data_IF_207712604651
#
_entry.id   IF_207712604651
#
_cell.length_a   1.000
_cell.length_b   1.000
_cell.length_c   1.000
_cell.angle_alpha   90.00
_cell.angle_beta   90.00
_cell.angle_gamma   90.00
#
_symmetry.space_group_name_H-M   'P 1'
#
loop_
_entity.id
_entity.type
_entity.pdbx_description
1 polymer ?
#
# COMPACT_ATOMS: atom_id res chain seq x y z
N UNK A 1 8.58 43.20 -19.68
CA UNK A 1 8.12 42.45 -18.23
C UNK A 1 6.98 42.02 -18.90
N UNK A 2 6.45 40.79 -18.73
CA UNK A 2 4.94 40.15 -19.04
C UNK A 2 4.37 40.93 -18.28
N UNK A 3 2.83 41.10 -18.48
CA UNK A 3 2.10 41.60 -17.61
C UNK A 3 1.35 40.65 -16.78
N UNK A 4 1.02 40.93 -15.27
CA UNK A 4 0.03 39.96 -14.45
C UNK A 4 -1.04 39.11 -15.18
N UNK A 5 -1.65 39.60 -15.97
CA UNK A 5 -2.63 38.93 -16.88
C UNK A 5 -2.50 37.97 -17.91
N UNK A 6 -0.99 38.31 -18.54
CA UNK A 6 -0.26 37.21 -19.18
C UNK A 6 0.78 36.18 -18.59
N UNK A 7 0.85 36.32 -17.27
CA UNK A 7 1.07 35.25 -16.48
C UNK A 7 0.19 34.41 -16.08
N UNK A 8 -0.79 34.93 -15.66
CA UNK A 8 -2.40 34.13 -15.13
C UNK A 8 -2.66 33.42 -16.34
N UNK A 9 -2.42 33.60 -17.57
CA UNK A 9 -2.94 32.77 -18.56
C UNK A 9 -1.85 31.96 -19.04
N UNK A 10 -0.82 31.93 -18.72
CA UNK A 10 -0.03 30.70 -18.98
C UNK A 10 0.20 29.46 -18.17
N UNK A 11 -0.14 30.11 -16.72
CA UNK A 11 -0.82 29.11 -15.77
C UNK A 11 -1.90 28.18 -15.74
N UNK A 12 -1.63 26.95 -15.68
CA UNK A 12 -3.22 26.10 -15.57
C UNK A 12 -4.00 26.60 -14.84
N UNK A 13 -5.25 26.95 -15.22
CA UNK A 13 -6.31 27.72 -14.38
C UNK A 13 -6.64 26.94 -13.00
N UNK A 14 -6.43 27.69 -11.82
CA UNK A 14 -6.28 26.71 -10.66
C UNK A 14 -7.72 26.17 -10.18
N UNK A 15 -8.94 26.99 -10.73
CA UNK A 15 -10.14 26.59 -10.67
C UNK A 15 -10.69 25.99 -11.61
N UNK A 16 -10.30 25.50 -12.76
CA UNK A 16 -10.69 24.33 -13.61
C UNK A 16 -10.96 22.96 -13.04
N UNK A 17 -12.27 22.98 -12.64
CA UNK A 17 -12.79 21.39 -12.27
C UNK A 17 -12.31 20.39 -12.68
N UNK A 18 -11.40 20.47 -14.18
CA UNK A 18 -11.44 19.35 -14.22
C UNK A 18 -9.64 18.55 -14.18
N UNK A 19 -9.37 19.75 -14.03
CA UNK A 19 -7.74 19.57 -13.22
C UNK A 19 -7.78 19.69 -11.48
N UNK A 20 -8.54 19.68 -11.08
CA UNK A 20 -8.73 19.53 -9.45
C UNK A 20 -9.14 18.89 -8.88
N UNK A 21 -9.84 17.37 -9.65
CA UNK A 21 -9.85 16.66 -8.55
C UNK A 21 -8.75 15.65 -8.89
N UNK A 22 -8.03 15.87 -7.79
CA UNK A 22 -7.29 15.01 -7.06
C UNK A 22 -7.73 14.00 -6.62
N UNK A 23 -7.67 12.68 -7.51
CA UNK A 23 -8.48 11.58 -6.61
C UNK A 23 -6.96 10.48 -6.78
N UNK A 24 -6.52 9.59 -7.64
CA UNK A 24 -5.25 8.74 -7.31
C UNK A 24 -4.07 9.26 -7.81
N UNK A 25 -3.23 9.67 -6.57
CA UNK A 25 -2.10 9.97 -6.30
C UNK A 25 -0.78 9.32 -7.65
N UNK A 26 -1.25 8.21 -7.99
CA UNK A 26 -0.35 7.52 -9.00
C UNK A 26 -0.80 7.54 -10.41
N UNK A 27 -1.87 7.76 -10.46
CA UNK A 27 -2.20 8.67 -12.19
C UNK A 27 -2.34 10.06 -12.27
N UNK A 28 -2.15 10.89 -11.51
CA UNK A 28 -2.63 12.04 -11.58
C UNK A 28 -0.83 12.47 -11.09
N UNK A 29 -0.55 13.52 -11.73
CA UNK A 29 0.31 14.63 -11.69
C UNK A 29 0.44 15.18 -10.53
N UNK A 30 0.59 15.07 -9.42
CA UNK A 30 0.49 16.10 -8.70
C UNK A 30 2.40 16.69 -8.87
N UNK A 31 2.65 17.65 -9.90
CA UNK A 31 4.08 17.82 -9.59
C UNK A 31 4.23 18.98 -9.07
N UNK A 32 5.69 18.25 -7.90
CA UNK A 32 6.16 18.87 -6.48
C UNK A 32 6.30 20.34 -6.51
N UNK A 33 6.14 21.38 -8.17
CA UNK A 33 6.18 22.63 -8.11
C UNK A 33 4.84 23.27 -7.71
N UNK A 34 3.82 22.79 -7.92
CA UNK A 34 2.43 22.66 -7.51
C UNK A 34 1.78 22.57 -6.09
N UNK A 35 2.90 22.21 -5.32
CA UNK A 35 2.56 21.57 -3.90
C UNK A 35 2.77 23.16 -3.50
N UNK A 36 2.27 23.58 -2.15
CA UNK A 36 1.79 24.41 -1.23
C UNK A 36 1.93 24.09 0.15
N UNK A 37 3.28 24.23 0.36
CA UNK A 37 3.80 23.94 1.99
C UNK A 37 3.20 24.10 2.95
N UNK A 38 2.19 25.10 3.12
CA UNK A 38 1.11 25.60 4.61
C UNK A 38 0.11 24.67 4.63
N UNK A 39 -0.37 23.96 3.61
CA UNK A 39 -1.65 23.48 3.62
C UNK A 39 -1.54 22.05 4.15
N UNK A 40 -2.41 21.21 5.24
CA UNK A 40 -2.01 20.60 5.77
C UNK A 40 -0.51 19.95 6.78
N UNK A 41 -0.13 21.39 6.95
CA UNK A 41 0.78 20.76 7.28
C UNK A 41 1.31 20.49 8.82
N UNK A 42 0.26 20.46 9.69
CA UNK A 42 -0.18 20.04 11.01
C UNK A 42 -0.51 18.67 10.76
N UNK A 43 -1.65 17.95 10.15
CA UNK A 43 -1.79 17.14 9.90
C UNK A 43 -0.59 15.95 9.17
N UNK A 44 0.29 16.68 8.43
CA UNK A 44 1.60 15.94 8.03
C UNK A 44 2.17 15.58 9.22
N UNK A 45 2.71 16.32 9.92
CA UNK A 45 3.56 16.07 11.21
C UNK A 45 2.96 15.41 12.26
N UNK A 46 1.51 15.02 11.97
CA UNK A 46 0.77 14.00 12.55
C UNK A 46 0.97 12.41 12.41
N UNK A 47 0.79 12.52 11.00
CA UNK A 47 0.94 11.19 10.09
C UNK A 47 2.63 10.62 10.54
N UNK A 48 3.23 11.77 10.35
CA UNK A 48 4.88 11.62 10.41
C UNK A 48 5.28 10.48 11.74
N UNK A 49 4.38 10.94 12.44
CA UNK A 49 4.71 10.62 14.36
C UNK A 49 4.43 9.40 14.10
N UNK A 50 2.75 9.03 13.67
CA UNK A 50 2.43 7.88 13.95
C UNK A 50 3.00 6.94 12.98
N UNK A 51 3.94 7.51 11.60
CA UNK A 51 4.15 6.19 10.72
C UNK A 51 6.22 6.11 11.24
N UNK A 52 6.59 6.68 12.16
CA UNK A 52 7.88 6.70 12.77
C UNK A 52 7.61 5.66 13.91
N UNK A 53 6.22 5.59 14.72
CA UNK A 53 5.59 4.54 15.58
C UNK A 53 5.79 2.92 14.85
N UNK A 54 5.08 3.34 13.99
CA UNK A 54 4.79 1.97 12.44
C UNK A 54 6.36 1.54 12.74
N UNK A 55 7.48 2.38 12.27
CA UNK A 55 8.91 1.68 11.85
C UNK A 55 9.59 1.28 12.74
N UNK A 56 8.97 1.91 14.10
CA UNK A 56 9.58 1.35 15.19
C UNK A 56 9.29 0.55 16.29
N UNK A 57 8.04 -0.01 16.13
CA UNK A 57 7.70 -1.27 16.78
C UNK A 57 6.42 -2.18 16.17
N UNK A 58 6.56 -2.02 14.68
CA UNK A 58 6.55 -2.97 13.77
C UNK A 58 4.74 -2.76 13.63
N UNK A 59 3.79 -1.88 14.39
CA UNK A 59 2.74 -2.33 15.05
C UNK A 59 1.82 -1.97 14.10
N UNK A 60 1.34 -2.25 13.32
CA UNK A 60 -0.17 -1.12 12.25
C UNK A 60 -0.79 -0.29 13.00
N UNK A 61 -0.92 0.88 12.20
CA UNK A 61 -1.63 1.56 13.18
C UNK A 61 -2.86 2.03 11.63
N UNK A 62 -3.93 3.20 12.54
CA UNK A 62 -4.90 3.24 11.46
C UNK A 62 -5.49 4.95 11.83
N UNK A 63 -5.28 5.62 10.87
CA UNK A 63 -5.81 7.38 10.87
C UNK A 63 -7.14 7.60 9.90
N UNK A 64 -8.12 8.56 10.86
CA UNK A 64 -9.49 8.48 10.22
C UNK A 64 -9.05 9.84 9.75
N UNK A 65 -9.05 10.58 8.55
CA UNK A 65 -8.75 11.42 7.92
C UNK A 65 -10.38 12.29 7.55
N UNK A 66 -10.71 13.08 8.50
CA UNK A 66 -12.42 13.46 8.28
C UNK A 66 -12.32 15.05 7.89
N UNK A 67 -13.08 15.21 6.59
CA UNK A 67 -12.99 16.48 6.33
C UNK A 67 -14.28 16.68 5.44
N UNK A 68 -14.54 18.12 5.35
CA UNK A 68 -15.47 18.57 4.34
C UNK A 68 -15.09 18.39 2.61
N UNK A 69 -16.23 18.15 1.98
CA UNK A 69 -16.07 17.83 0.50
C UNK A 69 -15.30 18.75 0.22
N UNK A 70 -14.37 18.59 -0.85
CA UNK A 70 -13.09 19.62 -1.41
C UNK A 70 -12.32 20.42 -0.59
N UNK A 71 -12.20 19.21 0.66
CA UNK A 71 -11.04 20.46 1.48
C UNK A 71 -9.36 19.82 1.44
N UNK A 72 -9.10 19.26 0.23
CA UNK A 72 -8.15 18.86 -0.07
C UNK A 72 -7.31 17.40 0.29
N UNK A 73 -8.56 16.39 0.83
CA UNK A 73 -7.80 15.27 1.75
C UNK A 73 -7.38 14.68 0.34
N UNK A 74 -7.24 14.11 -0.36
CA UNK A 74 -6.79 13.42 -1.99
C UNK A 74 -5.64 14.24 -2.28
N UNK A 75 -5.46 15.58 -2.06
CA UNK A 75 -4.26 16.13 -2.25
C UNK A 75 -3.07 15.90 -1.10
N UNK A 76 -3.78 16.02 0.23
CA UNK A 76 -2.81 15.37 1.18
C UNK A 76 -2.36 13.96 0.97
N UNK A 77 -2.77 13.06 0.71
CA UNK A 77 -2.63 11.92 0.38
C UNK A 77 -1.39 12.12 -0.57
N UNK A 78 -1.70 12.61 -1.67
CA UNK A 78 -0.75 12.58 -2.65
C UNK A 78 1.24 13.72 -2.31
N UNK A 79 0.47 14.70 -1.61
CA UNK A 79 1.66 15.40 -0.64
C UNK A 79 2.46 13.98 0.71
N UNK A 80 1.41 13.33 1.41
CA UNK A 80 2.27 12.36 1.96
C UNK A 80 3.35 11.59 1.78
N UNK A 81 2.11 10.90 0.41
CA UNK A 81 3.49 10.44 -0.83
C UNK A 81 4.63 11.03 -1.06
N UNK A 82 4.54 11.87 -1.74
CA UNK A 82 5.76 12.92 -1.95
C UNK A 82 7.00 13.43 -0.75
N UNK A 83 6.09 13.34 0.16
CA UNK A 83 7.14 13.84 1.88
C UNK A 83 7.87 12.65 1.82
N UNK A 84 6.98 11.17 1.95
CA UNK A 84 7.92 10.16 2.95
C UNK A 84 7.53 8.71 1.82
N UNK A 85 8.03 8.81 0.80
CA UNK A 85 8.39 7.95 -0.64
C UNK A 85 10.06 7.09 -0.20
N UNK A 86 10.41 7.91 0.35
CA UNK A 86 11.83 7.60 0.52
C UNK A 86 11.82 6.72 2.02
N UNK A 87 10.75 7.06 3.11
CA UNK A 87 10.58 6.58 4.15
C UNK A 87 9.29 5.09 4.52
N UNK A 88 8.83 5.22 3.40
CA UNK A 88 7.39 4.45 3.09
C UNK A 88 7.29 3.84 1.74
N UNK A 89 6.24 2.63 1.35
CA UNK A 89 5.69 2.33 0.55
C UNK A 89 4.02 2.62 0.54
N UNK A 90 3.22 3.91 -0.84
CA UNK A 90 2.13 3.84 -0.45
C UNK A 90 1.38 3.40 -1.75
N UNK A 91 0.47 3.02 -1.18
CA UNK A 91 -0.70 2.53 -2.05
C UNK A 91 -2.07 3.28 -1.75
N UNK A 92 -2.23 3.43 -2.55
CA UNK A 92 -3.75 4.24 -3.23
C UNK A 92 -5.19 3.16 -3.29
N UNK A 93 -5.95 2.85 -2.55
CA UNK A 93 -6.87 2.01 -2.89
C UNK A 93 -8.49 3.24 -2.83
N UNK A 94 -8.30 2.32 -4.16
CA UNK A 94 -9.97 3.71 -4.69
C UNK A 94 -11.34 2.55 -3.94
N UNK A 95 -12.39 3.40 -3.93
CA UNK A 95 -13.48 2.67 -3.29
C UNK A 95 -14.01 1.81 -4.35
N UNK A 96 -14.05 0.73 -3.31
CA UNK A 96 -14.77 -0.55 -3.60
C UNK A 96 -16.11 -0.70 -4.11
N UNK A 97 -16.78 -1.35 -5.48
CA UNK A 97 -18.00 -1.72 -5.93
C UNK A 97 -18.99 -2.69 -4.86
N UNK A 98 -18.55 -3.57 -4.12
CA UNK A 98 -19.05 -4.63 -3.46
C UNK A 98 -18.07 -5.46 -2.01
N UNK A 99 -18.62 -5.31 -1.10
CA UNK A 99 -18.16 -5.74 -0.18
C UNK A 99 -17.72 -7.01 0.41
N UNK A 100 -18.56 -8.24 -0.72
CA UNK A 100 -17.72 -9.23 -0.48
C UNK A 100 -16.33 -9.56 -1.55
N UNK A 101 -15.81 -8.26 -1.95
CA UNK A 101 -14.57 -9.02 -2.41
C UNK A 101 -13.22 -7.79 -1.99
N UNK A 102 -13.42 -7.37 -0.54
CA UNK A 102 -12.62 -6.35 -0.53
C UNK A 102 -11.41 -6.42 0.00
N UNK A 103 -11.02 -7.80 0.40
CA UNK A 103 -9.54 -8.45 0.43
C UNK A 103 -8.72 -8.37 -0.91
N UNK A 104 -9.52 -9.41 -1.91
CA UNK A 104 -9.16 -9.26 -3.54
C UNK A 104 -8.84 -7.66 -3.54
N UNK A 105 -10.10 -6.67 -3.58
CA UNK A 105 -9.58 -5.04 -4.25
C UNK A 105 -8.52 -4.52 -3.42
N UNK A 106 -8.59 -4.40 -2.24
CA UNK A 106 -7.05 -4.34 -1.42
C UNK A 106 -5.95 -4.81 -2.04
N UNK A 107 -5.86 -6.15 -1.71
CA UNK A 107 -4.89 -7.00 -2.66
C UNK A 107 -3.72 -5.84 -3.59
N UNK A 108 -4.91 -6.28 -4.99
CA UNK A 108 -4.92 -5.57 -6.10
C UNK A 108 -4.19 -4.01 -6.06
N UNK A 109 -5.14 -3.48 -5.76
CA UNK A 109 -4.75 -1.94 -5.44
C UNK A 109 -3.31 -1.65 -5.01
N UNK A 110 -3.16 -2.79 -4.00
CA UNK A 110 -2.23 -2.50 -3.15
C UNK A 110 -0.65 -2.72 -4.36
N UNK A 111 -0.84 -3.95 -4.48
CA UNK A 111 0.01 -4.39 -5.81
C UNK A 111 0.81 -3.31 -7.50
N UNK A 112 -0.72 -3.26 -7.57
CA UNK A 112 -0.83 -1.85 -8.49
C UNK A 112 -0.09 -0.92 -8.38
N UNK A 113 -0.38 -0.24 -6.96
CA UNK A 113 0.41 1.08 -6.43
C UNK A 113 2.02 0.38 -6.27
N UNK A 114 2.41 -0.64 -5.73
CA UNK A 114 3.30 -1.10 -5.36
C UNK A 114 4.64 -1.48 -6.98
N UNK A 115 3.81 -1.70 -8.02
CA UNK A 115 4.49 -1.79 -9.87
C UNK A 115 5.07 -0.14 -9.94
N UNK A 116 4.26 0.50 -9.35
CA UNK A 116 4.79 1.97 -9.99
C UNK A 116 6.19 2.47 -9.42
N UNK A 117 6.97 3.26 -9.63
CA UNK A 117 7.92 3.61 -9.98
C UNK A 117 7.92 5.30 -8.66
N UNK A 118 8.65 5.31 -7.51
CA UNK A 118 8.65 6.47 -7.18
C UNK A 118 9.53 8.10 -7.97
N UNK A 119 9.02 9.01 -7.75
CA UNK A 119 9.61 9.67 -8.07
C UNK A 119 11.59 9.53 -7.48
N UNK A 120 12.14 9.94 -8.47
CA UNK A 120 13.83 9.87 -8.55
C UNK A 120 14.25 8.48 -8.36
N UNK A 121 13.31 7.34 -8.32
CA UNK A 121 13.88 6.16 -8.34
C UNK A 121 13.75 5.45 -9.95
N UNK A 122 14.36 4.42 -10.01
CA UNK A 122 14.53 3.59 -11.48
C UNK A 122 13.86 2.30 -10.94
N UNK A 123 13.32 2.05 -10.24
CA UNK A 123 12.64 0.98 -9.71
C UNK A 123 11.46 0.60 -9.10
N UNK A 124 10.94 0.29 -9.32
CA UNK A 124 9.38 0.05 -8.43
C UNK A 124 9.34 -0.31 -7.27
N UNK A 125 7.74 0.54 -6.23
CA UNK A 125 8.15 0.28 -4.97
C UNK A 125 8.48 -1.23 -4.78
N UNK A 126 7.78 -2.28 -5.31
CA UNK A 126 7.90 -3.57 -5.28
C UNK A 126 8.92 -4.13 -5.24
N UNK A 127 10.24 -3.83 -6.43
CA UNK A 127 11.71 -4.52 -6.54
C UNK A 127 12.13 -3.91 -5.13
N UNK A 128 11.99 -2.29 -4.76
CA UNK A 128 12.80 -1.57 -3.89
C UNK A 128 12.49 -2.35 -2.44
N UNK A 129 10.97 -2.53 -2.11
CA UNK A 129 10.64 -3.33 -1.11
C UNK A 129 11.45 -4.88 -0.99
N UNK A 130 11.35 -5.68 -1.67
CA UNK A 130 11.90 -7.15 -1.96
C UNK A 130 13.61 -7.18 -2.09
N UNK A 131 14.50 -5.66 -2.82
CA UNK A 131 15.42 -5.31 -1.98
C UNK A 131 15.91 -5.36 -0.52
N UNK A 132 14.91 -4.33 0.14
CA UNK A 132 14.87 -3.93 1.51
C UNK A 132 15.24 -5.03 2.46
N UNK A 133 14.46 -6.20 2.22
CA UNK A 133 14.01 -7.21 3.46
C UNK A 133 15.34 -7.72 4.20
N UNK A 134 15.46 -8.09 5.18
CA UNK A 134 16.34 -8.18 5.86
C UNK A 134 17.00 -9.37 5.88
N UNK A 135 16.49 -10.22 4.87
CA UNK A 135 16.82 -11.34 4.40
C UNK A 135 17.95 -11.23 3.42
N UNK A 136 18.04 -9.63 3.24
CA UNK A 136 19.29 -9.19 2.15
C UNK A 136 20.47 -8.16 2.95
N UNK A 137 19.50 -7.10 4.47
CA UNK A 137 20.29 -6.00 4.53
C UNK A 137 20.86 -6.41 5.95
N UNK A 138 20.13 -7.77 6.80
CA UNK A 138 20.84 -7.88 8.07
C UNK A 138 22.56 -8.43 8.80
N UNK A 139 23.20 -7.96 7.72
CA UNK A 139 24.40 -8.60 8.17
C UNK A 139 25.36 -7.10 8.17
N UNK A 140 26.06 -6.70 9.32
CA UNK A 140 26.44 -5.34 9.48
C UNK A 140 27.63 -5.13 8.45
N UNK A 141 27.73 -3.79 8.67
CA UNK A 141 28.14 -2.81 7.87
C UNK A 141 29.57 -3.19 7.73
N UNK A 142 30.36 -4.19 7.87
CA UNK A 142 31.98 -4.96 7.07
C UNK A 142 31.37 -5.85 5.87
N UNK A 143 30.08 -6.11 5.74
CA UNK A 143 29.82 -7.16 4.78
C UNK A 143 28.70 -6.43 3.69
N UNK A 144 28.78 -5.25 3.56
CA UNK A 144 27.97 -4.83 2.87
C UNK A 144 28.39 -5.00 1.30
N UNK A 145 29.58 -5.68 1.10
CA UNK A 145 29.95 -6.50 -0.28
C UNK A 145 29.77 -7.57 -0.46
N UNK A 146 29.47 -8.50 0.89
CA UNK A 146 28.99 -9.75 0.84
C UNK A 146 27.64 -9.74 0.18
N UNK A 147 26.61 -8.68 0.82
CA UNK A 147 25.18 -8.46 -0.04
C UNK A 147 24.87 -8.58 -1.20
N UNK A 148 25.73 -7.91 -1.83
CA UNK A 148 26.00 -8.08 -3.82
C UNK A 148 26.09 -9.45 -4.13
N UNK A 149 27.08 -10.24 -3.07
CA UNK A 149 27.35 -11.06 -3.44
C UNK A 149 26.32 -12.44 -3.37
N UNK A 150 25.59 -12.24 -2.07
CA UNK A 150 24.71 -13.64 -1.63
C UNK A 150 23.36 -12.93 -2.73
N UNK A 151 22.95 -12.02 -2.71
CA UNK A 151 21.94 -11.60 -3.61
C UNK A 151 22.31 -12.46 -4.90
N UNK A 152 23.22 -11.79 -5.71
CA UNK A 152 23.32 -12.64 -6.98
C UNK A 152 24.07 -14.25 -6.92
N UNK A 153 23.81 -14.96 -5.92
CA UNK A 153 23.69 -16.29 -5.50
C UNK A 153 22.48 -16.86 -4.84
N UNK A 154 21.74 -16.15 -4.98
CA UNK A 154 20.81 -16.49 -4.42
C UNK A 154 19.41 -16.25 -6.03
N UNK A 155 19.81 -15.24 -6.40
CA UNK A 155 18.94 -15.23 -7.91
C UNK A 155 19.46 -16.19 -8.72
N UNK A 156 20.65 -16.91 -8.76
CA UNK A 156 20.76 -18.18 -9.57
C UNK A 156 20.07 -19.37 -9.30
N UNK A 157 19.31 -19.08 -8.42
CA UNK A 157 18.97 -20.81 -7.59
C UNK A 157 17.19 -20.26 -6.93
N UNK A 158 16.36 -20.28 -7.62
CA UNK A 158 15.25 -20.15 -6.75
C UNK A 158 15.01 -21.20 -5.44
N UNK A 159 15.11 -22.68 -5.62
CA UNK A 159 14.98 -23.37 -3.82
C UNK A 159 16.06 -23.14 -3.13
N UNK A 160 16.98 -22.01 -3.18
CA UNK A 160 18.18 -21.61 -2.87
C UNK A 160 17.59 -20.52 -2.31
N UNK A 161 16.84 -19.76 -3.02
CA UNK A 161 16.12 -18.23 -2.47
C UNK A 161 14.83 -18.34 -1.41
N UNK A 162 14.03 -19.72 -1.96
CA UNK A 162 12.89 -20.41 -1.55
C UNK A 162 13.33 -20.57 -0.01
N UNK A 163 14.25 -21.42 0.56
CA UNK A 163 14.79 -21.80 1.42
C UNK A 163 15.43 -21.03 2.52
N UNK A 164 16.18 -19.78 2.00
CA UNK A 164 16.54 -18.69 2.75
C UNK A 164 15.74 -17.72 3.07
N UNK A 165 14.58 -17.22 2.72
CA UNK A 165 13.12 -16.55 3.08
C UNK A 165 12.56 -17.38 3.71
N UNK A 166 12.38 -18.72 3.62
CA UNK A 166 11.71 -19.92 4.74
C UNK A 166 12.68 -19.60 6.12
N UNK A 167 14.30 -19.92 6.20
CA UNK A 167 14.40 -20.02 7.11
C UNK A 167 14.62 -18.45 7.94
N UNK A 168 15.20 -17.58 7.00
CA UNK A 168 14.73 -15.96 8.10
C UNK A 168 13.53 -15.66 8.72
N UNK A 169 12.69 -15.91 8.01
CA UNK A 169 11.05 -15.76 8.26
C UNK A 169 10.42 -17.40 9.18
N UNK A 170 10.67 -17.85 9.48
CA UNK A 170 10.68 -19.26 10.16
C UNK A 170 9.43 -18.57 11.11
N UNK A 171 9.75 -18.09 12.08
CA UNK A 171 8.39 -17.62 13.29
C UNK A 171 7.05 -16.23 12.60
N UNK A 172 7.50 -15.95 11.16
CA UNK A 172 6.21 -14.97 11.01
C UNK A 172 5.38 -15.53 10.01
N UNK A 173 5.04 -16.65 10.13
CA UNK A 173 3.93 -17.53 10.02
C UNK A 173 3.52 -17.25 8.72
N UNK A 174 4.09 -17.37 8.25
CA UNK A 174 4.15 -17.29 6.21
C UNK A 174 3.00 -17.91 5.46
N UNK A 175 2.06 -17.28 4.96
CA UNK A 175 0.92 -17.87 4.24
C UNK A 175 1.65 -18.53 2.94
N UNK A 176 1.65 -20.10 2.82
CA UNK A 176 1.98 -20.41 1.62
C UNK A 176 3.18 -20.49 1.22
N UNK A 177 4.07 -20.00 2.29
CA UNK A 177 5.51 -19.43 1.79
C UNK A 177 6.22 -19.98 0.79
N UNK A 178 6.09 -21.55 0.30
CA UNK A 178 7.00 -21.75 -1.08
C UNK A 178 6.49 -21.16 -2.22
N UNK A 179 4.95 -20.88 -2.32
CA UNK A 179 4.37 -20.28 -3.34
C UNK A 179 4.59 -18.73 -3.40
N UNK A 180 4.60 -18.10 -2.16
CA UNK A 180 4.51 -16.58 -1.93
C UNK A 180 6.26 -16.15 -2.46
N UNK A 181 7.58 -16.47 -1.77
CA UNK A 181 8.22 -16.88 -2.18
C UNK A 181 9.27 -17.10 -3.42
N UNK A 182 8.19 -18.13 -3.85
CA UNK A 182 8.38 -18.57 -5.23
C UNK A 182 8.37 -17.33 -6.01
N UNK A 183 7.06 -16.52 -6.30
CA UNK A 183 6.74 -15.52 -6.76
C UNK A 183 7.41 -14.48 -6.20
N UNK A 184 8.09 -13.89 -5.52
CA UNK A 184 9.35 -13.07 -4.94
C UNK A 184 10.73 -13.08 -5.52
N UNK A 185 10.90 -14.19 -5.83
CA UNK A 185 12.12 -14.91 -6.59
C UNK A 185 11.81 -14.18 -8.05
N UNK A 186 10.58 -14.59 -9.09
CA UNK A 186 10.19 -14.81 -10.23
C UNK A 186 10.23 -13.22 -10.25
N UNK A 187 9.69 -12.02 -9.81
CA UNK A 187 9.85 -11.07 -9.60
C UNK A 187 11.06 -10.64 -10.38
N UNK A 188 12.52 -11.01 -9.50
CA UNK A 188 13.64 -10.78 -10.05
C UNK A 188 13.89 -11.00 -11.64
N UNK A 189 13.14 -12.08 -12.31
CA UNK A 189 13.60 -12.12 -13.47
C UNK A 189 12.63 -11.53 -14.63
N UNK A 190 13.09 -10.72 -15.77
CA UNK A 190 12.67 -9.17 -16.46
C UNK A 190 12.02 -10.58 -17.37
N UNK A 191 11.78 -11.96 -17.69
CA UNK A 191 10.80 -12.54 -18.65
C UNK A 191 9.67 -12.85 -17.31
N UNK A 192 9.56 -12.90 -15.88
CA UNK A 192 8.66 -13.30 -15.11
C UNK A 192 7.96 -12.38 -14.97
N UNK A 193 8.77 -11.27 -14.61
CA UNK A 193 8.26 -10.04 -13.35
C UNK A 193 6.81 -9.18 -13.64
N UNK A 194 6.67 -9.28 -15.25
CA UNK A 194 5.16 -9.05 -15.63
C UNK A 194 3.93 -10.09 -14.76
N UNK A 195 4.19 -11.13 -15.35
CA UNK A 195 3.46 -12.96 -15.10
C UNK A 195 3.26 -12.34 -13.52
N UNK A 196 4.67 -12.43 -12.21
CA UNK A 196 4.44 -12.41 -11.27
C UNK A 196 4.15 -11.27 -10.60
N UNK A 197 3.72 -10.38 -11.36
CA UNK A 197 3.09 -8.70 -10.79
C UNK A 197 1.18 -9.51 -11.17
N UNK A 198 0.98 -9.97 -12.23
CA UNK A 198 -0.62 -10.44 -12.45
C UNK A 198 -0.72 -11.14 -11.74
N UNK A 199 0.22 -12.53 -11.42
CA UNK A 199 -0.37 -13.29 -10.21
C UNK A 199 -0.92 -12.93 -8.36
N UNK A 200 0.11 -11.82 -7.81
CA UNK A 200 0.04 -11.13 -7.16
C UNK A 200 -0.81 -10.03 -6.90
N UNK A 201 -1.34 -9.71 -7.80
CA UNK A 201 -2.61 -8.91 -8.37
C UNK A 201 -3.80 -9.88 -7.87
N UNK A 202 -4.10 -11.17 -7.93
CA UNK A 202 -5.10 -11.96 -8.07
C UNK A 202 -6.24 -11.69 -9.16
N UNK A 203 -4.83 -11.65 -10.36
CA UNK A 203 -5.43 -11.67 -12.11
C UNK A 203 -5.83 -13.16 -12.03
N UNK A 204 -6.38 -13.64 -13.03
CA UNK A 204 -7.16 -15.02 -13.49
C UNK A 204 -5.48 -15.13 -14.54
N UNK A 205 -4.74 -16.58 -14.17
CA UNK A 205 -3.83 -16.36 -15.44
C UNK A 205 -4.05 -17.82 -15.87
N UNK A 206 -3.86 -18.28 -17.40
CA UNK A 206 -3.77 -19.65 -18.38
C UNK A 206 -2.86 -20.75 -17.44
N UNK A 207 -3.11 -21.73 -17.60
CA UNK A 207 -2.66 -22.58 -17.25
C UNK A 207 -1.14 -22.42 -17.67
N UNK A 208 -0.78 -22.51 -18.65
CA UNK A 208 0.61 -22.16 -19.28
C UNK A 208 1.38 -21.32 -18.43
N UNK A 209 0.47 -19.67 -17.94
CA UNK A 209 1.05 -18.92 -17.08
C UNK A 209 1.71 -19.54 -15.76
N UNK A 210 0.44 -20.03 -15.24
CA UNK A 210 0.66 -20.98 -13.63
C UNK A 210 1.57 -22.12 -13.96
N UNK A 211 2.28 -22.74 -14.67
CA UNK A 211 3.18 -23.44 -15.21
C UNK A 211 4.21 -22.93 -15.26
N UNK A 212 4.26 -21.47 -15.62
CA UNK A 212 6.04 -21.08 -15.83
C UNK A 212 6.27 -20.61 -14.40
N UNK A 213 5.37 -19.81 -13.93
CA UNK A 213 5.46 -19.42 -12.60
C UNK A 213 5.50 -20.72 -11.24
N UNK A 214 5.47 -21.81 -11.83
CA UNK A 214 5.06 -22.67 -10.60
C UNK A 214 4.11 -22.92 -9.91
N UNK A 215 2.81 -21.94 -10.18
CA UNK A 215 1.77 -21.97 -8.95
C UNK A 215 0.92 -23.21 -9.31
N UNK A 216 0.09 -23.38 -8.22
CA UNK A 216 -0.90 -24.60 -8.53
C UNK A 216 -2.60 -23.97 -8.78
N UNK A 217 -2.63 -22.50 -8.18
CA UNK A 217 -3.79 -21.79 -8.22
C UNK A 217 -3.64 -20.12 -8.15
N UNK A 218 -4.26 -19.21 -8.43
CA UNK A 218 -4.56 -18.25 -8.56
C UNK A 218 -5.57 -17.77 -7.14
N UNK A 219 -5.13 -16.21 -6.95
CA UNK A 219 -5.83 -15.80 -5.89
C UNK A 219 -7.38 -15.21 -5.95
N UNK A 220 -7.81 -16.56 -5.62
CA UNK A 220 -9.89 -16.11 -6.22
C UNK A 220 -10.24 -16.18 -4.84
N UNK A 221 -10.26 -16.22 -3.80
CA UNK A 221 -10.85 -15.99 -2.89
C UNK A 221 -10.53 -15.12 -1.65
N UNK A 222 -11.32 -14.35 -0.82
CA UNK A 222 -10.89 -13.37 0.06
C UNK A 222 -10.33 -13.38 1.18
N UNK A 223 -9.95 -15.11 1.52
CA UNK A 223 -9.09 -15.10 2.65
C UNK A 223 -7.76 -15.33 2.14
N UNK A 224 -7.45 -15.84 1.16
CA UNK A 224 -6.07 -16.13 0.19
C UNK A 224 -5.39 -14.99 -0.18
N UNK A 225 -6.72 -13.27 -0.06
CA UNK A 225 -6.07 -12.27 -0.65
C UNK A 225 -5.56 -11.86 0.77
N UNK A 226 -6.59 -11.78 1.34
CA UNK A 226 -5.80 -11.15 2.79
C UNK A 226 -4.51 -11.81 3.19
N UNK A 227 -4.40 -13.17 3.40
CA UNK A 227 -3.39 -14.19 3.75
C UNK A 227 -1.75 -13.40 2.98
N UNK A 228 -2.20 -13.63 1.59
CA UNK A 228 -1.28 -12.85 0.79
C UNK A 228 -0.70 -11.40 1.05
N UNK A 229 -1.56 -10.62 1.71
CA UNK A 229 -1.17 -9.04 1.88
C UNK A 229 -0.61 -8.82 3.23
N UNK A 230 -0.96 -10.10 3.59
CA UNK A 230 -0.30 -9.97 5.61
C UNK A 230 0.87 -10.74 5.06
N UNK A 231 1.48 -11.27 4.52
CA UNK A 231 2.37 -12.13 4.08
C UNK A 231 3.54 -10.43 3.90
N UNK A 232 2.99 -9.94 3.19
CA UNK A 232 3.56 -8.39 2.79
C UNK A 232 4.17 -7.65 3.76
N UNK A 233 3.17 -7.29 5.20
CA UNK A 233 3.43 -6.71 6.12
C UNK A 233 4.24 -7.53 7.37
N UNK A 234 4.32 -9.34 7.28
CA UNK A 234 4.76 -10.13 8.11
C UNK A 234 6.43 -9.48 7.78
N UNK A 235 7.19 -10.09 6.62
CA UNK A 235 8.00 -9.75 5.90
C UNK A 235 8.59 -8.49 6.14
N UNK A 236 8.13 -7.32 6.48
CA UNK A 236 8.38 -6.17 6.32
C UNK A 236 8.78 -5.35 7.32
N UNK A 237 8.64 -6.34 8.32
CA UNK A 237 9.13 -6.05 10.15
C UNK A 237 10.49 -5.37 10.22
N UNK A 238 11.10 -5.53 9.24
CA UNK A 238 12.86 -4.90 9.08
C UNK A 238 13.12 -3.76 7.78
N UNK A 239 12.14 -3.19 7.01
CA UNK A 239 11.78 -2.52 6.12
C UNK A 239 11.27 -1.35 6.32
N UNK A 240 11.05 -0.50 5.26
CA UNK A 240 10.04 0.93 5.61
C UNK A 240 8.66 -0.16 5.44
N UNK A 241 7.14 0.89 6.35
CA UNK A 241 6.22 0.46 6.36
C UNK A 241 5.55 1.12 4.70
N UNK A 242 4.50 -0.17 4.42
CA UNK A 242 3.47 0.19 3.75
C UNK A 242 2.41 1.12 4.23
N UNK A 243 1.56 1.99 3.66
CA UNK A 243 0.96 3.30 4.01
C UNK A 243 -0.22 2.84 2.88
N UNK A 244 -1.26 2.34 3.16
CA UNK A 244 -2.50 1.95 2.88
C UNK A 244 -3.82 3.06 3.01
N UNK A 245 -3.74 3.92 1.64
CA UNK A 245 -4.61 5.04 1.27
C UNK A 245 -6.15 4.81 0.88
N UNK A 246 -6.95 4.48 1.43
CA UNK A 246 -8.37 4.34 1.24
C UNK A 246 -8.52 5.80 1.11
N UNK A 247 -9.00 6.12 -0.17
CA UNK A 247 -9.94 7.69 -0.06
C UNK A 247 -11.31 7.38 -0.81
N UNK A 248 -11.78 8.44 -0.38
CA UNK A 248 -13.28 8.42 -0.61
C UNK A 248 -13.65 7.20 -0.45
N UNK A 249 -13.82 7.06 0.38
CA UNK A 249 -15.06 5.28 0.86
C UNK A 249 -16.23 5.84 1.15
N UNK A 250 -16.95 7.01 1.13
CA UNK A 250 -18.12 7.31 1.35
C UNK A 250 -18.45 7.48 -0.31
N UNK A 251 -17.99 7.10 -0.98
CA UNK A 251 -18.54 6.74 -2.00
C UNK A 251 -19.28 5.33 -2.72
N UNK A 252 -18.81 4.29 -1.89
CA UNK A 252 -18.97 2.78 -2.10
C UNK A 252 -20.71 2.71 -2.23
N UNK A 253 -21.06 1.53 -3.00
CA UNK A 253 -22.47 1.84 -3.25
C UNK A 253 -23.18 1.80 -2.27
N UNK A 254 -22.73 1.02 -0.90
CA UNK A 254 -23.21 0.58 0.17
C UNK A 254 -23.16 0.78 1.57
N UNK A 255 -22.55 2.51 0.91
CA UNK A 255 -21.79 3.02 2.03
C UNK A 255 -23.39 3.65 3.37
N UNK A 256 -24.35 3.71 2.55
CA UNK A 256 -25.62 4.14 3.64
C UNK A 256 -26.03 3.19 4.49
N UNK A 257 -26.02 1.95 4.05
CA UNK A 257 -27.03 0.67 4.17
C UNK A 257 -25.95 0.61 5.10
N UNK A 258 -24.73 -0.04 4.88
CA UNK A 258 -23.80 -1.18 5.29
C UNK A 258 -22.34 -0.54 5.28
N UNK A 259 -21.88 0.59 6.20
CA UNK A 259 -20.55 1.25 6.28
C UNK A 259 -19.68 0.37 6.77
N UNK A 260 -19.51 -0.89 7.68
CA UNK A 260 -19.20 -1.33 8.23
C UNK A 260 -17.82 -2.36 8.16
N UNK A 261 -18.18 -2.80 7.13
CA UNK A 261 -17.05 -3.61 6.04
C UNK A 261 -15.35 -2.91 6.16
N UNK A 262 -15.54 -1.72 5.66
CA UNK A 262 -14.31 -0.86 5.82
C UNK A 262 -13.65 -0.96 7.14
N UNK A 263 -14.30 -0.78 8.43
CA UNK A 263 -13.73 -1.18 9.79
C UNK A 263 -13.66 -2.06 10.32
N UNK A 264 -14.27 -3.00 9.79
CA UNK A 264 -13.77 -4.45 9.66
C UNK A 264 -12.64 -4.36 9.41
N UNK A 265 -11.98 -4.25 8.15
CA UNK A 265 -10.36 -4.13 7.85
C UNK A 265 -9.75 -3.86 8.77
N UNK A 266 -10.06 -2.27 9.26
CA UNK A 266 -9.70 -2.65 11.07
C UNK A 266 -9.10 -3.34 11.87
N UNK A 267 -10.56 -3.84 12.55
CA UNK A 267 -10.48 -4.63 13.26
C UNK A 267 -9.74 -5.99 12.82
N UNK A 268 -9.67 -6.69 11.88
CA UNK A 268 -8.73 -7.75 11.13
C UNK A 268 -7.36 -7.59 11.05
N UNK A 269 -7.18 -6.22 10.59
CA UNK A 269 -5.33 -6.05 11.12
C UNK A 269 -5.06 -6.16 11.96
N UNK A 270 -5.57 -5.32 13.36
CA UNK A 270 -5.46 -5.66 14.67
C UNK A 270 -5.53 -7.13 14.82
N UNK A 271 -6.23 -7.49 14.83
CA UNK A 271 -6.37 -8.97 15.59
C UNK A 271 -5.57 -9.88 14.75
N UNK A 272 -5.56 -9.68 13.49
CA UNK A 272 -4.92 -10.90 12.20
C UNK A 272 -3.47 -10.57 12.75
N UNK A 273 -2.90 -9.92 13.37
CA UNK A 273 -1.61 -9.39 13.44
C UNK A 273 -0.97 -9.26 12.29
N UNK A 274 -1.82 -8.32 11.37
CA UNK A 274 -0.68 -7.67 10.19
C UNK A 274 0.18 -6.34 10.63
N UNK A 275 1.50 -6.47 9.85
CA UNK A 275 2.15 -6.25 10.73
C UNK A 275 2.68 -4.77 9.73
N UNK A 276 3.44 -4.12 9.98
CA UNK A 276 4.35 -2.47 9.55
C UNK A 276 3.24 -2.18 8.26
N UNK A 277 2.41 -1.69 8.56
CA UNK A 277 1.18 -1.14 8.25
C UNK A 277 0.75 0.29 8.61
N UNK A 278 0.54 1.39 7.79
CA UNK A 278 -0.20 2.75 8.22
C UNK A 278 -1.38 2.92 7.28
N UNK A 279 -2.50 2.74 8.11
CA UNK A 279 -3.46 2.48 6.93
C UNK A 279 -3.89 4.19 7.36
N UNK A 280 -4.63 4.77 6.51
CA UNK A 280 -5.57 5.99 6.47
C UNK A 280 -6.58 5.91 5.33
N UNK A 281 -7.97 6.13 6.17
CA UNK A 281 -9.17 6.47 5.63
C UNK A 281 -9.82 7.65 5.91
N UNK A 282 -9.69 8.22 4.22
CA UNK A 282 -10.39 9.55 4.07
C UNK A 282 -11.76 9.50 4.18
N UNK A 283 -12.30 10.29 4.83
CA UNK A 283 -13.54 10.15 4.70
C UNK A 283 -14.56 11.86 4.69
N UNK A 284 -15.29 12.01 3.81
CA UNK A 284 -16.62 13.38 3.92
C UNK A 284 -17.15 13.49 5.41
N UNK A 285 -17.00 14.44 5.74
CA UNK A 285 -17.43 14.90 7.50
C UNK A 285 -18.91 14.48 7.40
N UNK A 286 -19.90 14.86 6.66
CA UNK A 286 -21.18 14.47 6.61
C UNK A 286 -21.54 12.89 6.32
N UNK A 287 -20.80 12.21 5.45
CA UNK A 287 -20.97 11.35 5.29
C UNK A 287 -20.44 10.14 7.07
N UNK A 288 -19.39 10.89 7.57
CA UNK A 288 -18.72 10.05 8.74
C UNK A 288 -20.09 10.39 9.61
N UNK A 289 -20.66 11.81 10.11
CA UNK A 289 -21.54 12.36 10.97
C UNK A 289 -22.68 11.28 10.47
N UNK A 290 -23.15 10.62 9.14
CA UNK A 290 -24.51 10.34 9.40
C UNK A 290 -24.53 8.47 9.82
N UNK A 291 -23.10 8.44 9.77
CA UNK A 291 -22.50 6.66 10.09
C UNK A 291 -22.01 6.54 11.13
N UNK A 292 -21.34 7.38 12.02
CA UNK A 292 -20.47 7.36 13.45
C UNK A 292 -21.40 7.01 14.57
N UNK A 293 -22.52 7.74 14.58
CA UNK A 293 -23.10 6.76 16.05
C UNK A 293 -23.72 4.90 15.52
N UNK A 294 -23.78 4.74 14.40
CA UNK A 294 -23.64 3.66 14.28
C UNK A 294 -22.50 2.71 14.26
N UNK A 295 -21.82 2.69 14.20
CA UNK A 295 -20.23 2.77 13.69
C UNK A 295 -19.64 2.43 15.42
N UNK A 296 -19.57 3.84 16.15
CA UNK A 296 -19.18 3.25 17.23
C UNK A 296 -20.02 3.08 18.57
N UNK A 297 -21.31 2.44 18.48
CA UNK A 297 -21.57 1.88 18.86
C UNK A 297 -21.65 0.48 18.67
N UNK A 298 -20.93 -0.06 17.42
CA UNK A 298 -20.29 -1.53 17.26
C UNK A 298 -19.66 -1.76 17.66
N UNK A 299 -18.10 -0.81 17.22
CA UNK A 299 -17.13 -0.57 18.04
C UNK A 299 -17.02 -0.89 19.66
N UNK A 300 -18.27 -0.27 20.63
CA UNK A 300 -18.45 -0.51 22.19
C UNK A 300 -18.56 -2.07 22.19
N UNK A 301 -19.85 -3.08 21.15
CA UNK A 301 -19.96 -4.46 21.11
C UNK A 301 -19.16 -4.76 20.99
N UNK A 302 -17.91 -5.42 20.11
CA UNK A 302 -17.03 -5.90 19.90
C UNK A 302 -15.75 -5.93 20.97
N UNK A 303 -15.75 -4.69 21.52
CA UNK A 303 -14.60 -4.26 22.62
C UNK A 303 -15.37 -4.93 24.05
N UNK A 304 -16.71 -5.28 24.28
CA UNK A 304 -17.55 -6.18 25.36
C UNK A 304 -17.57 -7.12 24.99
N UNK A 305 -17.48 -7.95 24.05
CA UNK A 305 -17.28 -9.57 23.66
C UNK A 305 -16.41 -10.34 23.74
#
# INVERSE_FOLDING_TARGET
MPSINEIIKREVNPFDLVNLRTGNFWTENQDAKSVVESIHQEVISDIEELLDLVARDHRSRTVLLIGDAGSGKSYLLGRLKLTFNDRAFFAYISPWPDNDYIWRHILRYTVDSLIKIPEGQQESQLILWLKSLSAFTKLSVKQRIFNASIWQLLLNNRQKFIKHLKDTYKQASIYNPDIFFGILYDLTDPELYTLACEWLRGDSLSEESMELLKVKYCIDTEDTAKNILANFGKISTDTQPIVLCFDQVETQSNWNSNPQPIFNINTTIHNDNLKNFLIIISIVKDAWKQCASRILQWIKLELNG
#
